data_IF_120680605595
#
_entry.id   IF_120680605595
#
_cell.length_a   1.000
_cell.length_b   1.000
_cell.length_c   1.000
_cell.angle_alpha   90.00
_cell.angle_beta   90.00
_cell.angle_gamma   90.00
#
_symmetry.space_group_name_H-M   'P 1'
#
loop_
_entity.id
_entity.type
_entity.pdbx_description
1 polymer ?
#
# COMPACT_ATOMS: atom_id res chain seq x y z
N UNK A 1 -9.23 1.77 20.02
CA UNK A 1 -10.00 2.56 19.25
C UNK A 1 -11.48 3.03 20.36
N UNK A 2 -12.00 4.30 20.19
CA UNK A 2 -13.01 4.63 21.27
C UNK A 2 -13.87 4.26 21.44
N UNK A 3 -14.63 3.28 20.69
CA UNK A 3 -15.79 2.07 20.34
C UNK A 3 -15.30 0.74 21.07
N UNK A 4 -13.97 0.29 20.37
CA UNK A 4 -13.89 -0.47 21.93
C UNK A 4 -13.51 -0.54 23.06
N UNK A 5 -12.91 0.72 23.42
CA UNK A 5 -12.46 1.19 24.77
C UNK A 5 -13.94 1.24 25.69
N UNK A 6 -14.78 1.66 24.89
CA UNK A 6 -16.07 2.20 25.44
C UNK A 6 -16.75 0.86 26.23
N UNK A 7 -16.51 -0.51 24.98
CA UNK A 7 -17.48 -1.70 26.16
C UNK A 7 -16.69 -2.33 26.74
N UNK A 8 -15.12 -2.28 26.54
CA UNK A 8 -14.37 -2.72 27.77
C UNK A 8 -15.08 -1.88 29.16
N UNK A 9 -14.84 -0.62 29.10
CA UNK A 9 -15.57 0.03 30.94
C UNK A 9 -17.00 -0.19 30.54
N UNK A 10 -17.67 -1.42 30.14
CA UNK A 10 -18.85 -1.53 30.79
C UNK A 10 -18.55 -2.68 31.83
N UNK A 11 -17.50 -4.08 31.25
CA UNK A 11 -16.75 -5.01 32.52
C UNK A 11 -15.79 -4.47 32.92
N UNK A 12 -15.93 -3.68 34.14
CA UNK A 12 -14.08 -3.34 34.40
C UNK A 12 -13.56 -4.47 35.24
N UNK A 13 -14.43 -5.01 36.44
CA UNK A 13 -13.63 -6.61 36.65
C UNK A 13 -13.30 -7.35 35.70
N UNK A 14 -13.46 -7.36 34.91
CA UNK A 14 -13.08 -8.41 33.66
C UNK A 14 -12.19 -7.56 32.74
N UNK A 15 -12.34 -6.58 32.20
CA UNK A 15 -10.75 -6.00 31.68
C UNK A 15 -9.88 -6.19 32.43
N UNK A 16 -9.97 -5.32 33.94
CA UNK A 16 -8.98 -5.15 34.65
C UNK A 16 -8.20 -6.93 35.07
N UNK A 17 -8.61 -7.74 35.18
CA UNK A 17 -8.27 -9.57 35.26
C UNK A 17 -7.35 -9.64 33.75
N UNK A 18 -8.08 -9.53 33.17
CA UNK A 18 -7.29 -9.59 31.53
C UNK A 18 -6.05 -9.17 31.23
N UNK A 19 -6.06 -7.52 31.98
CA UNK A 19 -5.12 -6.62 31.18
C UNK A 19 -3.74 -7.25 32.26
N UNK A 20 -4.61 -7.24 33.86
CA UNK A 20 -3.11 -7.28 34.88
C UNK A 20 -2.37 -8.98 34.48
N UNK A 21 -3.20 -9.98 33.71
CA UNK A 21 -2.19 -10.49 33.23
C UNK A 21 -0.93 -10.15 32.48
N UNK A 22 -0.54 -8.88 32.03
CA UNK A 22 0.13 -8.58 31.34
C UNK A 22 1.03 -7.84 32.07
N UNK A 23 2.85 -8.18 32.33
CA UNK A 23 3.79 -7.43 32.77
C UNK A 23 3.80 -6.15 32.25
N UNK A 24 3.93 -6.17 30.73
CA UNK A 24 4.06 -4.83 29.83
C UNK A 24 3.00 -4.74 28.78
N UNK A 25 2.71 -3.80 28.40
CA UNK A 25 1.86 -4.02 27.33
C UNK A 25 2.55 -2.21 26.52
N UNK A 26 2.83 -3.10 25.06
CA UNK A 26 3.15 -1.92 24.18
C UNK A 26 1.65 -1.69 23.19
N UNK A 27 2.20 -0.02 23.11
CA UNK A 27 0.53 0.30 22.58
C UNK A 27 1.11 1.61 21.51
N UNK A 28 0.55 1.55 20.35
CA UNK A 28 0.98 2.20 19.32
C UNK A 28 0.54 3.69 19.07
N UNK A 29 -0.46 3.79 20.72
CA UNK A 29 -0.57 5.56 20.32
C UNK A 29 -0.78 6.05 22.05
N UNK A 30 -0.96 7.63 22.23
CA UNK A 30 -0.69 7.81 23.58
C UNK A 30 -2.23 7.58 24.07
N UNK A 31 -3.53 7.61 22.97
CA UNK A 31 -4.78 7.28 23.29
C UNK A 31 -5.00 6.26 23.57
N UNK A 32 -3.88 4.69 22.89
CA UNK A 32 -4.58 3.43 23.62
C UNK A 32 -3.44 3.33 24.71
N UNK A 33 -2.56 4.12 25.11
CA UNK A 33 -1.86 4.29 26.47
C UNK A 33 -3.25 4.47 27.50
N UNK A 34 -3.71 5.57 27.47
CA UNK A 34 -4.95 6.02 28.50
C UNK A 34 -6.35 4.84 28.56
N UNK A 35 -6.56 4.31 27.15
CA UNK A 35 -7.51 3.36 27.22
C UNK A 35 -7.09 2.03 28.19
N UNK A 36 -5.83 1.69 27.95
CA UNK A 36 -5.34 0.25 28.59
C UNK A 36 -5.11 1.14 30.43
N UNK A 37 -4.51 2.25 30.30
CA UNK A 37 -4.25 2.74 31.55
C UNK A 37 -5.80 2.54 32.45
N UNK A 38 -6.73 2.61 31.71
CA UNK A 38 -8.42 3.07 32.27
C UNK A 38 -8.81 1.91 32.58
N UNK A 39 -8.10 0.27 31.67
CA UNK A 39 -8.85 -0.51 32.27
C UNK A 39 -7.47 -0.98 33.21
N UNK A 40 -7.03 -0.47 34.08
CA UNK A 40 -5.91 -0.85 34.92
C UNK A 40 -4.90 -1.48 34.81
N UNK A 41 -4.08 -1.32 33.54
CA UNK A 41 -2.90 -2.05 32.75
C UNK A 41 -1.85 -1.06 33.77
N UNK A 42 -1.04 -1.83 33.91
CA UNK A 42 0.37 -1.60 34.61
C UNK A 42 1.33 -1.99 33.07
N UNK A 43 2.67 -0.97 33.73
CA UNK A 43 3.47 -1.45 32.53
C UNK A 43 3.09 -1.19 31.12
N UNK A 44 2.85 0.33 30.77
CA UNK A 44 2.56 0.28 29.96
C UNK A 44 3.63 1.30 28.97
N UNK A 45 4.08 0.45 27.59
CA UNK A 45 5.07 1.29 26.65
C UNK A 45 4.86 1.59 25.76
N UNK A 46 4.88 2.85 25.44
CA UNK A 46 4.38 3.68 24.05
C UNK A 46 5.17 3.26 22.77
N UNK A 47 5.72 2.50 21.77
CA UNK A 47 6.66 2.38 20.86
C UNK A 47 6.05 2.80 19.83
N UNK A 48 5.07 2.51 19.51
CA UNK A 48 4.57 2.98 17.97
C UNK A 48 3.92 2.37 17.50
N UNK A 49 3.65 1.93 15.89
CA UNK A 49 3.03 1.20 15.36
C UNK A 49 3.96 0.34 14.89
N UNK A 50 4.46 -0.92 14.96
CA UNK A 50 5.13 -1.96 14.31
C UNK A 50 5.34 -1.66 13.06
N UNK A 51 4.25 -1.72 12.33
CA UNK A 51 4.07 -1.55 11.10
C UNK A 51 4.88 -0.56 10.34
N UNK A 52 5.49 0.19 11.28
CA UNK A 52 6.61 1.79 10.65
C UNK A 52 8.19 1.01 10.96
N UNK A 53 8.16 -0.14 11.37
CA UNK A 53 9.48 -0.82 12.28
C UNK A 53 10.40 -2.14 11.62
N UNK A 54 9.15 -2.31 9.82
CA UNK A 54 9.54 -3.10 8.97
C UNK A 54 10.59 -2.61 8.17
N UNK A 55 11.33 -3.60 7.60
CA UNK A 55 12.48 -3.33 6.89
C UNK A 55 11.97 -2.49 5.80
N UNK A 56 13.13 -1.39 4.61
CA UNK A 56 11.97 -1.02 3.05
C UNK A 56 11.62 -2.11 2.26
N UNK A 57 11.02 -1.70 1.43
CA UNK A 57 10.86 -2.69 0.53
C UNK A 57 11.99 -3.45 -0.49
N UNK A 58 12.13 -5.10 -0.67
CA UNK A 58 13.29 -5.24 -1.80
C UNK A 58 13.18 -4.60 -3.16
N UNK A 59 14.29 -4.82 -3.35
CA UNK A 59 14.07 -4.52 -5.17
C UNK A 59 15.70 -4.80 -5.39
N UNK A 60 15.50 -5.24 -7.31
CA UNK A 60 16.60 -5.38 -7.70
C UNK A 60 16.97 -4.02 -8.29
N UNK A 61 18.18 -3.73 -8.09
CA UNK A 61 18.99 -2.41 -8.94
C UNK A 61 18.73 -2.58 -10.25
N UNK A 62 19.60 -4.16 -10.72
CA UNK A 62 19.60 -4.00 -12.44
C UNK A 62 18.43 -3.96 -12.53
N UNK A 63 17.31 -4.97 -12.52
CA UNK A 63 15.94 -4.55 -12.75
C UNK A 63 15.44 -3.24 -12.92
N UNK A 64 15.33 -2.32 -11.67
CA UNK A 64 15.38 -0.75 -11.75
C UNK A 64 16.32 0.31 -12.75
N UNK A 65 17.55 -0.13 -13.09
CA UNK A 65 18.10 0.42 -14.16
C UNK A 65 17.56 0.09 -15.18
N UNK A 66 17.11 -1.19 -16.09
CA UNK A 66 16.99 -1.65 -16.92
C UNK A 66 15.44 -0.34 -17.36
N UNK A 67 14.27 -1.20 -16.53
CA UNK A 67 13.03 -0.21 -16.13
C UNK A 67 13.67 1.46 -16.42
N UNK A 68 14.30 1.89 -16.32
CA UNK A 68 14.51 3.32 -16.52
C UNK A 68 15.25 3.78 -17.49
N UNK A 69 15.69 2.87 -18.31
CA UNK A 69 16.49 2.54 -19.36
C UNK A 69 15.59 2.84 -20.44
N UNK A 70 14.27 1.50 -20.07
CA UNK A 70 13.49 1.03 -21.40
C UNK A 70 12.07 2.48 -21.55
N UNK A 71 11.72 3.27 -20.18
CA UNK A 71 10.80 4.06 -20.10
C UNK A 71 11.43 5.61 -20.17
N UNK A 72 11.19 6.04 -21.04
CA UNK A 72 12.39 7.63 -21.22
C UNK A 72 10.82 8.69 -21.22
N UNK A 73 9.82 8.26 -21.13
CA UNK A 73 8.55 9.07 -20.77
C UNK A 73 7.81 8.89 -19.32
N UNK A 74 6.96 10.21 -19.11
CA UNK A 74 6.40 10.11 -17.75
C UNK A 74 5.96 8.56 -17.33
N UNK A 75 6.13 8.40 -16.03
CA UNK A 75 5.38 6.99 -15.50
C UNK A 75 4.91 7.24 -14.00
N UNK A 76 3.50 6.72 -13.79
CA UNK A 76 3.15 6.20 -12.36
C UNK A 76 2.74 5.21 -12.45
N UNK A 77 2.51 4.47 -10.60
CA UNK A 77 1.65 3.63 -10.72
C UNK A 77 0.67 3.41 -9.78
N UNK A 78 -0.40 2.46 -10.53
CA UNK A 78 -1.51 2.42 -9.48
C UNK A 78 -1.01 1.07 -9.00
N UNK A 79 -1.13 0.98 -7.72
CA UNK A 79 -0.35 -0.71 -6.99
C UNK A 79 -1.72 -1.14 -6.17
N UNK A 80 -1.52 -2.69 -5.80
CA UNK A 80 -2.57 -3.59 -5.39
C UNK A 80 -3.87 -3.43 -5.88
N UNK A 81 -3.93 -2.82 -7.04
CA UNK A 81 -5.64 -2.78 -7.70
C UNK A 81 -6.24 -3.84 -7.54
N UNK A 82 -7.95 -3.46 -7.08
CA UNK A 82 -9.41 -4.69 -7.62
C UNK A 82 -9.86 -4.55 -9.04
N UNK A 83 -10.69 -5.79 -9.02
CA UNK A 83 -11.62 -5.70 -10.04
C UNK A 83 -12.49 -4.28 -9.99
N UNK A 84 -12.42 -3.77 -11.23
CA UNK A 84 -13.24 -2.09 -11.25
C UNK A 84 -12.50 -1.19 -10.99
N UNK A 85 -10.88 -1.12 -10.39
CA UNK A 85 -10.35 -0.07 -10.19
C UNK A 85 -9.19 0.00 -11.43
N UNK A 86 -9.04 -1.03 -12.23
CA UNK A 86 -8.42 -0.82 -13.28
C UNK A 86 -9.00 -0.32 -14.38
N UNK A 87 -10.65 -0.43 -14.85
CA UNK A 87 -10.90 0.30 -15.58
C UNK A 87 -10.81 1.74 -15.58
N UNK A 88 -11.03 2.12 -14.41
CA UNK A 88 -10.50 3.91 -13.88
C UNK A 88 -9.23 4.42 -13.94
N UNK A 89 -8.06 3.45 -13.75
CA UNK A 89 -6.55 3.67 -13.88
C UNK A 89 -6.52 3.64 -15.58
N UNK A 90 -7.30 2.83 -16.31
CA UNK A 90 -7.32 2.91 -17.71
C UNK A 90 -7.97 3.85 -18.42
N UNK A 91 -9.05 4.47 -17.79
CA UNK A 91 -9.48 5.75 -18.39
C UNK A 91 -9.10 6.95 -18.13
N UNK A 92 -8.39 6.81 -16.94
CA UNK A 92 -7.42 8.05 -16.26
C UNK A 92 -6.09 7.99 -17.47
N UNK A 93 -5.89 6.69 -17.57
CA UNK A 93 -4.43 6.55 -18.67
C UNK A 93 -4.70 7.29 -19.63
N UNK A 94 -5.69 7.26 -20.53
CA UNK A 94 -6.35 7.66 -21.76
C UNK A 94 -6.23 9.45 -21.75
N UNK A 95 -7.23 10.19 -20.66
CA UNK A 95 -7.11 11.39 -20.18
C UNK A 95 -5.39 11.92 -20.41
N UNK A 96 -4.34 11.31 -20.16
CA UNK A 96 -3.12 11.70 -19.54
C UNK A 96 -2.52 11.87 -20.62
N UNK A 97 -2.74 10.98 -21.63
CA UNK A 97 -2.08 10.60 -22.89
C UNK A 97 -2.13 11.57 -23.95
N UNK A 98 -3.29 12.54 -23.78
CA UNK A 98 -3.32 13.82 -24.55
C UNK A 98 -2.49 14.95 -24.24
N UNK A 99 -1.73 14.87 -23.16
CA UNK A 99 -0.67 15.71 -22.56
C UNK A 99 0.83 14.86 -22.52
N UNK A 100 0.82 14.08 -22.17
CA UNK A 100 1.99 13.10 -22.22
C UNK A 100 1.53 11.99 -22.91
N UNK A 101 2.09 12.00 -24.47
CA UNK A 101 1.70 10.76 -25.45
C UNK A 101 2.89 9.47 -25.13
N UNK A 102 4.08 9.90 -24.23
CA UNK A 102 4.95 8.99 -23.79
C UNK A 102 4.98 8.11 -22.61
N UNK A 103 3.27 8.44 -22.23
CA UNK A 103 3.18 8.14 -20.56
C UNK A 103 3.43 6.35 -20.39
N UNK A 104 3.97 5.82 -19.49
CA UNK A 104 3.17 5.01 -19.01
C UNK A 104 2.94 4.56 -17.89
N UNK A 105 1.59 3.79 -17.84
CA UNK A 105 0.96 3.43 -16.11
C UNK A 105 1.18 2.19 -16.27
N UNK A 106 1.90 2.11 -14.97
CA UNK A 106 2.00 0.69 -14.33
C UNK A 106 0.69 0.21 -13.54
N UNK A 107 0.39 -1.21 -13.78
CA UNK A 107 -0.59 -1.33 -12.89
C UNK A 107 0.18 -2.64 -12.64
N UNK A 108 0.02 -2.77 -11.22
CA UNK A 108 0.06 -3.88 -10.07
C UNK A 108 -1.48 -4.45 -9.47
N UNK A 109 -1.62 -5.51 -10.47
CA UNK A 109 -3.36 -6.08 -9.64
C UNK A 109 -2.81 -6.71 -8.31
N UNK A 110 -3.70 -6.24 -7.35
CA UNK A 110 -3.54 -7.32 -6.23
C UNK A 110 -3.48 -8.63 -6.05
N UNK A 111 -3.79 -9.17 -7.37
CA UNK A 111 -3.88 -10.84 -7.59
C UNK A 111 -3.09 -10.56 -9.00
N UNK A 112 -1.94 -10.82 -8.89
CA UNK A 112 -0.86 -10.88 -9.96
C UNK A 112 -1.79 -11.76 -11.25
N UNK A 113 -2.08 -13.04 -10.82
CA UNK A 113 -3.13 -13.88 -12.06
C UNK A 113 -3.56 -12.98 -12.80
N UNK A 114 -4.02 -12.44 -12.36
CA UNK A 114 -5.13 -11.37 -12.93
C UNK A 114 -4.87 -10.55 -13.86
N UNK A 115 -3.16 -10.78 -14.28
CA UNK A 115 -2.13 -10.42 -15.22
C UNK A 115 -2.66 -10.38 -16.46
N UNK A 116 -3.07 -12.36 -16.36
CA UNK A 116 -3.58 -12.46 -17.86
C UNK A 116 -5.37 -11.49 -18.09
N UNK A 117 -6.21 -11.36 -17.31
CA UNK A 117 -7.22 -10.45 -17.71
C UNK A 117 -6.85 -9.42 -19.04
N UNK A 118 -5.71 -8.71 -19.17
CA UNK A 118 -5.31 -7.62 -19.94
C UNK A 118 -4.64 -7.81 -21.14
N UNK A 119 -4.66 -7.68 -22.67
CA UNK A 119 -3.68 -7.84 -23.66
C UNK A 119 -2.80 -6.57 -23.50
N UNK A 120 -2.23 -5.69 -22.17
CA UNK A 120 -1.18 -5.02 -22.15
C UNK A 120 0.12 -5.66 -21.89
N UNK A 121 1.35 -5.51 -22.26
CA UNK A 121 2.62 -6.03 -22.13
C UNK A 121 3.12 -6.30 -20.62
N UNK A 122 3.54 -7.43 -20.14
CA UNK A 122 3.80 -7.96 -18.75
C UNK A 122 4.90 -8.50 -18.76
N UNK A 123 4.77 -7.99 -17.22
CA UNK A 123 6.22 -8.25 -16.11
C UNK A 123 6.52 -9.73 -16.33
N UNK A 124 5.69 -10.60 -16.27
CA UNK A 124 5.87 -12.11 -15.63
C UNK A 124 5.88 -12.82 -17.02
N UNK A 125 5.97 -12.19 -18.03
CA UNK A 125 6.46 -12.67 -19.69
C UNK A 125 7.72 -11.91 -20.25
N UNK A 126 8.64 -11.13 -19.71
CA UNK A 126 9.53 -10.71 -19.82
C UNK A 126 9.50 -9.45 -20.58
N UNK A 127 8.04 -9.03 -21.11
CA UNK A 127 7.94 -8.55 -21.99
C UNK A 127 8.33 -6.61 -21.10
N UNK A 128 9.05 -6.03 -22.23
CA UNK A 128 9.33 -4.46 -22.04
C UNK A 128 8.07 -3.09 -22.08
N UNK A 129 7.94 -2.72 -21.24
CA UNK A 129 6.90 -1.24 -21.12
C UNK A 129 7.17 -0.38 -22.25
N UNK A 130 5.79 -0.61 -22.87
CA UNK A 130 5.97 0.18 -24.24
C UNK A 130 4.93 2.09 -23.95
N UNK A 131 6.28 2.67 -24.66
CA UNK A 131 5.90 4.61 -24.87
C UNK A 131 3.97 4.39 -24.83
N UNK A 132 3.42 4.83 -24.07
CA UNK A 132 1.97 5.49 -24.34
C UNK A 132 1.32 4.35 -24.56
N UNK A 133 1.87 3.12 -23.51
CA UNK A 133 0.85 2.36 -22.85
C UNK A 133 0.88 2.02 -21.53
N UNK A 134 -0.06 1.48 -21.11
CA UNK A 134 -0.27 0.57 -19.92
C UNK A 134 0.85 -0.85 -19.62
N UNK A 135 1.17 -0.66 -18.62
CA UNK A 135 2.53 -1.86 -18.35
C UNK A 135 1.75 -2.81 -16.90
N UNK A 136 1.50 -4.19 -17.00
CA UNK A 136 0.99 -4.93 -15.95
C UNK A 136 2.33 -5.63 -15.56
N UNK A 137 2.41 -5.27 -13.85
CA UNK A 137 3.38 -5.81 -12.95
C UNK A 137 2.55 -6.86 -12.32
N UNK A 138 2.44 -7.57 -12.80
CA UNK A 138 1.69 -8.87 -12.51
C UNK A 138 3.12 -10.17 -11.63
N UNK A 139 3.81 -9.22 -11.19
CA UNK A 139 4.75 -10.28 -10.22
C UNK A 139 5.03 -10.19 -8.88
N UNK A 140 5.65 -11.03 -8.16
CA UNK A 140 4.90 -10.64 -6.50
C UNK A 140 6.55 -10.27 -6.55
N UNK A 141 6.80 -9.60 -5.17
CA UNK A 141 7.82 -9.10 -4.82
C UNK A 141 8.80 -8.08 -4.97
N UNK A 142 7.75 -7.65 -6.15
CA UNK A 142 8.99 -6.55 -6.81
C UNK A 142 7.76 -5.03 -6.62
N UNK A 143 6.96 -4.54 -5.72
CA UNK A 143 6.69 -3.65 -5.64
C UNK A 143 7.31 -2.75 -4.67
N UNK A 144 8.53 -3.17 -4.38
CA UNK A 144 9.73 -1.96 -4.01
C UNK A 144 10.39 -1.53 -5.00
N UNK A 145 10.81 -2.65 -6.29
CA UNK A 145 11.15 -1.62 -7.45
C UNK A 145 10.33 -0.36 -7.95
N UNK A 146 8.84 -1.13 -8.19
CA UNK A 146 7.76 -0.06 -8.86
C UNK A 146 7.79 1.15 -8.00
N UNK A 147 7.78 1.04 -6.71
CA UNK A 147 7.59 2.32 -5.82
C UNK A 147 8.87 3.16 -6.22
N UNK A 148 10.33 2.87 -6.41
CA UNK A 148 11.34 3.65 -6.86
C UNK A 148 11.51 4.15 -7.67
N UNK A 149 10.50 3.69 -9.25
CA UNK A 149 10.63 3.86 -10.30
C UNK A 149 9.72 5.20 -10.57
N UNK A 150 8.45 5.05 -10.26
CA UNK A 150 7.55 6.08 -10.46
C UNK A 150 7.49 7.45 -9.49
N UNK A 151 7.29 8.77 -9.87
CA UNK A 151 7.41 9.79 -9.03
C UNK A 151 5.89 10.28 -8.11
N UNK A 152 4.93 8.96 -8.32
CA UNK A 152 3.65 8.98 -7.41
C UNK A 152 3.12 7.78 -7.84
N UNK A 153 2.20 7.24 -6.65
CA UNK A 153 1.52 6.31 -6.75
C UNK A 153 -0.32 6.22 -6.41
N UNK A 154 -1.15 5.51 -7.02
CA UNK A 154 -2.03 5.46 -6.41
C UNK A 154 -2.45 4.47 -5.49
N UNK A 155 -3.07 4.46 -4.62
CA UNK A 155 -3.11 2.95 -3.88
C UNK A 155 -4.47 2.57 -4.14
N UNK A 156 -4.76 1.12 -4.81
CA UNK A 156 -5.81 0.55 -4.93
C UNK A 156 -6.60 -0.14 -3.16
N UNK A 157 -7.70 -0.80 -3.65
CA UNK A 157 -8.45 -0.81 -3.11
C UNK A 157 -9.42 -0.14 -1.93
N UNK A 158 -9.23 0.97 -2.80
CA UNK A 158 -9.55 2.42 -2.27
C UNK A 158 -10.84 2.84 -2.92
N UNK A 159 -10.94 2.42 -4.52
CA UNK A 159 -12.12 2.95 -4.90
C UNK A 159 -13.27 2.39 -4.92
N UNK A 160 -13.24 0.74 -4.06
CA UNK A 160 -14.18 -0.22 -4.05
C UNK A 160 -14.29 -0.93 -2.67
N UNK A 161 -14.83 -1.42 -2.07
CA UNK A 161 -15.20 -1.59 -0.67
C UNK A 161 -14.57 -2.83 -0.32
N UNK A 162 -13.22 -2.35 -0.07
CA UNK A 162 -12.33 -3.55 0.05
C UNK A 162 -11.52 -2.91 1.63
N UNK A 163 -11.37 -1.43 1.55
CA UNK A 163 -10.46 -0.47 2.96
C UNK A 163 -9.79 -0.08 2.64
N UNK A 164 -8.58 0.07 1.06
CA UNK A 164 -7.21 0.15 1.35
C UNK A 164 -6.21 -0.16 1.66
N UNK A 165 -5.27 -0.86 0.22
CA UNK A 165 -4.33 -1.53 0.81
C UNK A 165 -3.11 -0.66 2.09
N UNK A 166 -2.04 -0.93 2.01
CA UNK A 166 -0.90 -0.60 2.78
C UNK A 166 -0.50 0.58 2.15
N UNK A 167 -0.57 1.92 2.28
CA UNK A 167 -0.25 2.82 1.89
C UNK A 167 1.68 3.18 3.03
N UNK A 168 1.84 2.80 4.18
CA UNK A 168 3.17 2.92 4.94
C UNK A 168 4.06 2.57 3.81
N UNK A 169 4.25 1.16 3.26
CA UNK A 169 5.39 1.15 2.08
C UNK A 169 5.68 2.20 1.36
N UNK A 170 4.91 2.82 0.60
CA UNK A 170 5.31 4.03 -0.04
C UNK A 170 5.42 5.22 0.29
N UNK A 171 4.54 5.29 1.57
CA UNK A 171 5.46 6.48 2.34
C UNK A 171 6.59 6.63 2.57
N UNK A 172 7.21 5.28 3.15
CA UNK A 172 8.40 5.54 3.72
C UNK A 172 9.28 5.46 2.93
N UNK A 173 9.30 5.41 1.23
CA UNK A 173 10.12 5.65 0.28
C UNK A 173 9.68 7.16 -0.06
N UNK A 174 8.93 7.73 0.32
CA UNK A 174 9.28 9.41 0.38
C UNK A 174 8.36 9.89 -0.76
N UNK A 175 7.48 8.31 -1.68
CA UNK A 175 6.47 8.41 -2.34
C UNK A 175 5.35 9.01 -2.59
N UNK A 176 4.62 10.33 -3.20
CA UNK A 176 3.61 10.90 -2.80
C UNK A 176 2.48 9.59 -3.50
N UNK A 177 1.52 9.57 -2.90
CA UNK A 177 0.21 8.66 -2.56
C UNK A 177 -1.39 9.36 -2.72
N UNK A 178 -2.12 8.68 -3.93
CA UNK A 178 -3.21 9.05 -4.35
C UNK A 178 -4.07 7.39 -3.42
N UNK A 179 -5.17 7.89 -2.81
CA UNK A 179 -6.24 7.15 -2.66
C UNK A 179 -7.55 7.55 -2.84
N UNK A 180 -8.32 6.34 -2.72
CA UNK A 180 -9.71 6.62 -2.71
C UNK A 180 -10.56 7.58 -1.71
N UNK A 181 -12.03 7.95 -1.76
CA UNK A 181 -12.30 8.51 -0.71
C UNK A 181 -12.87 8.35 0.54
#
# INVERSE_FOLDING_TARGET
SARSAARWRKLPKFANILVFGFRYIHVQSKADAANFKSLGAAGILEWGNLKFAAPLLPYDPAALAQLRHDITGPVWLAASTHPGEEAIVAAAHQILLAQFPDLVTIIVPRHPERGTEFSSPRRSQDEAPVAGEIYIADTLGELGLFYRLCKFAFIGGSLVPVGGHNISEAARLGLPIISGP
#
